data_IF_369618668378
#
_entry.id   IF_369618668378
#
_cell.length_a   1.000
_cell.length_b   1.000
_cell.length_c   1.000
_cell.angle_alpha   90.00
_cell.angle_beta   90.00
_cell.angle_gamma   90.00
#
_symmetry.space_group_name_H-M   'P 1'
#
loop_
_entity.id
_entity.type
_entity.pdbx_description
1 polymer ?
#
# COMPACT_ATOMS: atom_id res chain seq x y z
N UNK A 1 26.21 5.52 -8.75
CA UNK A 1 26.17 4.09 -7.92
C UNK A 1 25.09 4.58 -7.03
N UNK A 2 24.83 6.27 -6.74
CA UNK A 2 23.94 6.28 -6.02
C UNK A 2 22.68 6.12 -7.13
N UNK A 3 22.68 6.58 -8.35
CA UNK A 3 21.34 6.86 -9.50
C UNK A 3 20.92 5.44 -9.99
N UNK A 4 21.88 4.70 -9.56
CA UNK A 4 21.49 3.26 -9.74
C UNK A 4 20.70 2.30 -9.35
N UNK A 5 21.20 2.55 -7.84
CA UNK A 5 20.44 2.25 -6.34
C UNK A 5 18.90 2.81 -6.35
N UNK A 6 19.24 3.98 -6.58
CA UNK A 6 17.23 4.49 -7.20
C UNK A 6 16.57 4.28 -8.10
N UNK A 7 17.32 4.17 -8.96
CA UNK A 7 16.26 3.40 -10.67
C UNK A 7 16.05 1.94 -9.74
N UNK A 8 17.24 0.97 -9.49
CA UNK A 8 16.53 -0.25 -8.92
C UNK A 8 15.41 -0.54 -7.74
N UNK A 9 15.26 0.28 -7.15
CA UNK A 9 14.41 0.61 -6.00
C UNK A 9 13.10 1.04 -6.87
N UNK A 10 13.09 2.43 -7.85
CA UNK A 10 11.40 2.28 -8.67
C UNK A 10 11.68 1.50 -9.35
N UNK A 11 12.16 0.49 -10.30
CA UNK A 11 12.17 -0.61 -10.81
C UNK A 11 11.73 -1.60 -10.00
N UNK A 12 11.72 -1.71 -8.57
CA UNK A 12 11.25 -3.13 -8.45
C UNK A 12 10.03 -2.68 -7.87
N UNK A 13 9.77 -1.25 -7.16
CA UNK A 13 8.04 -0.91 -7.07
C UNK A 13 7.17 -1.02 -7.92
N UNK A 14 7.63 -0.63 -9.24
CA UNK A 14 6.89 -1.07 -10.28
C UNK A 14 6.46 -2.34 -10.89
N UNK A 15 7.84 -2.91 -10.48
CA UNK A 15 7.54 -4.52 -11.05
C UNK A 15 6.25 -5.34 -9.80
N UNK A 16 6.60 -4.70 -8.55
CA UNK A 16 6.20 -5.80 -7.43
C UNK A 16 4.41 -4.96 -7.31
N UNK A 17 4.29 -3.65 -7.57
CA UNK A 17 3.05 -2.76 -7.78
C UNK A 17 2.23 -3.35 -8.30
N UNK A 18 2.85 -3.73 -9.89
CA UNK A 18 1.89 -4.05 -11.37
C UNK A 18 1.33 -5.43 -10.37
N UNK A 19 2.36 -6.48 -10.33
CA UNK A 19 2.47 -7.69 -10.05
C UNK A 19 1.16 -8.25 -9.01
N UNK A 20 1.22 -6.91 -7.75
CA UNK A 20 0.24 -6.86 -6.56
C UNK A 20 -1.25 -6.06 -7.20
N UNK A 21 -1.25 -5.27 -7.95
CA UNK A 21 -2.54 -4.63 -8.83
C UNK A 21 -2.91 -6.31 -9.52
N UNK A 22 -2.42 -6.94 -10.61
CA UNK A 22 -2.81 -7.89 -11.08
C UNK A 22 -3.12 -8.82 -10.73
N UNK A 23 -2.79 -9.43 -9.22
CA UNK A 23 -2.69 -10.64 -8.16
C UNK A 23 -4.21 -9.62 -7.66
N UNK A 24 -4.20 -8.61 -7.34
CA UNK A 24 -5.52 -8.50 -6.61
C UNK A 24 -6.58 -7.98 -7.62
N UNK A 25 -6.99 -7.96 -8.76
CA UNK A 25 -7.91 -7.74 -9.67
C UNK A 25 -8.55 -9.61 -10.19
N UNK A 26 -7.27 -10.35 -10.08
CA UNK A 26 -7.49 -11.69 -10.41
C UNK A 26 -8.19 -12.24 -9.25
N UNK A 27 -8.03 -11.83 -7.81
CA UNK A 27 -8.29 -12.49 -6.88
C UNK A 27 -9.55 -11.99 -6.53
N UNK A 28 -9.63 -10.60 -6.59
CA UNK A 28 -11.36 -10.11 -6.63
C UNK A 28 -11.29 -9.70 -5.56
N UNK A 29 -10.17 -9.16 -4.63
CA UNK A 29 -10.22 -8.72 -3.27
C UNK A 29 -10.51 -6.97 -3.38
N UNK A 30 -10.99 -7.09 -2.07
CA UNK A 30 -11.99 -5.73 -2.58
C UNK A 30 -11.32 -4.63 -2.59
N UNK A 31 -10.01 -4.17 -1.89
CA UNK A 31 -8.80 -3.26 -2.07
C UNK A 31 -7.67 -3.80 -1.59
N UNK A 32 -6.52 -2.74 -2.15
CA UNK A 32 -5.10 -2.60 -2.48
C UNK A 32 -4.90 -1.58 -1.32
N UNK A 33 -3.98 -2.14 0.15
CA UNK A 33 -3.67 -1.16 0.78
C UNK A 33 -2.15 -1.27 0.92
N UNK A 34 -1.21 0.00 0.81
CA UNK A 34 -0.53 0.22 0.86
C UNK A 34 0.31 0.92 2.13
N UNK A 35 1.00 0.67 2.58
CA UNK A 35 1.26 1.06 3.88
C UNK A 35 2.82 1.84 3.57
N UNK A 36 3.32 3.27 4.07
CA UNK A 36 4.14 3.76 3.38
C UNK A 36 4.04 4.66 4.83
N UNK A 37 5.49 4.51 4.78
CA UNK A 37 6.01 6.24 5.43
C UNK A 37 6.73 7.33 4.97
N UNK A 38 6.85 7.50 3.43
CA UNK A 38 7.17 8.19 2.79
C UNK A 38 5.97 8.94 1.36
N UNK A 39 5.18 7.65 1.24
CA UNK A 39 4.62 8.59 0.26
C UNK A 39 4.70 7.97 -1.12
N UNK A 40 6.22 7.47 -1.24
CA UNK A 40 6.92 7.10 -2.73
C UNK A 40 5.85 5.86 -2.92
N UNK A 41 5.91 4.79 -2.54
CA UNK A 41 5.14 3.08 -3.04
C UNK A 41 3.48 4.18 -3.45
N UNK A 42 2.37 4.63 -2.94
CA UNK A 42 1.76 5.09 -2.92
C UNK A 42 1.13 5.71 -4.75
N UNK A 43 2.04 6.42 -4.98
CA UNK A 43 2.52 7.20 -5.97
C UNK A 43 2.56 6.06 -7.04
N UNK A 44 3.61 5.30 -7.09
CA UNK A 44 4.00 4.34 -7.90
C UNK A 44 2.82 3.53 -8.43
N UNK A 45 1.69 2.97 -7.12
CA UNK A 45 0.81 2.05 -7.49
C UNK A 45 -0.09 2.71 -8.13
N UNK A 46 -0.33 4.01 -7.83
CA UNK A 46 -1.41 5.09 -8.67
C UNK A 46 -1.27 5.27 -9.60
N UNK A 47 0.10 5.39 -10.28
CA UNK A 47 0.20 5.39 -11.44
C UNK A 47 0.11 4.46 -12.38
N UNK A 48 -0.28 3.05 -12.28
CA UNK A 48 -0.51 1.77 -12.27
C UNK A 48 -2.34 1.53 -12.81
N UNK A 49 -2.77 2.27 -12.16
CA UNK A 49 -4.09 2.51 -11.97
C UNK A 49 -5.01 1.51 -12.18
N UNK A 50 -5.17 0.31 -11.40
CA UNK A 50 -5.62 -0.74 -10.92
C UNK A 50 -7.14 -0.51 -10.82
N UNK A 51 -7.86 -1.46 -11.59
CA UNK A 51 -9.25 -1.61 -10.80
C UNK A 51 -9.60 -1.84 -9.64
N UNK A 52 -8.58 -2.40 -8.75
CA UNK A 52 -9.27 -2.59 -7.19
C UNK A 52 -8.73 -0.99 -6.64
N UNK A 53 -9.41 -0.51 -5.52
CA UNK A 53 -9.26 1.05 -5.30
C UNK A 53 -8.14 0.76 -4.59
N UNK A 54 -7.64 1.69 -3.94
CA UNK A 54 -6.10 1.58 -3.26
C UNK A 54 -6.44 2.27 -1.97
N UNK A 55 -6.53 2.05 -0.71
CA UNK A 55 -6.34 2.35 0.45
C UNK A 55 -4.45 2.90 0.79
N UNK A 56 -4.59 3.59 1.29
CA UNK A 56 -2.74 4.57 1.57
C UNK A 56 -3.12 4.09 3.02
N UNK A 57 -2.45 3.34 3.60
CA UNK A 57 -2.07 3.91 5.45
C UNK A 57 -0.97 4.03 5.78
N UNK A 58 -0.73 5.27 6.32
CA UNK A 58 0.45 5.91 6.72
C UNK A 58 0.35 6.12 8.41
N UNK A 59 1.41 6.20 9.14
CA UNK A 59 1.27 7.20 10.38
C UNK A 59 1.91 8.23 10.47
N UNK A 60 1.83 8.92 9.17
CA UNK A 60 2.89 10.37 9.08
C UNK A 60 1.39 10.97 8.65
N UNK A 61 1.54 12.25 8.99
CA UNK A 61 0.49 13.43 8.76
C UNK A 61 0.71 13.87 7.59
N UNK A 62 1.77 14.30 7.14
CA UNK A 62 2.20 14.89 6.08
C UNK A 62 1.79 13.92 4.80
N UNK A 63 2.24 12.11 5.14
CA UNK A 63 2.04 11.72 3.80
C UNK A 63 0.41 11.20 4.06
N UNK A 64 -0.21 11.55 4.72
CA UNK A 64 -1.53 11.29 4.46
C UNK A 64 -2.43 12.59 3.60
N UNK A 65 -1.84 13.90 4.02
CA UNK A 65 -2.17 14.66 2.83
C UNK A 65 -1.71 14.84 1.70
N UNK A 66 -0.38 13.92 1.13
CA UNK A 66 -0.21 14.35 0.08
C UNK A 66 -0.98 12.70 -0.18
N UNK A 67 -1.36 11.73 0.06
CA UNK A 67 -1.83 10.97 -0.86
C UNK A 67 -2.86 11.08 -1.03
N UNK A 68 -3.77 11.99 -0.65
CA UNK A 68 -5.03 12.35 -1.04
C UNK A 68 -5.23 13.47 -2.30
N UNK A 69 -3.84 13.42 -2.79
CA UNK A 69 -4.17 13.83 -4.12
C UNK A 69 -3.85 13.22 -5.50
N UNK A 70 -3.38 11.64 -4.83
CA UNK A 70 -3.12 10.65 -5.74
C UNK A 70 -4.20 10.04 -6.24
N UNK A 71 -4.46 9.88 -7.77
CA UNK A 71 -5.74 9.05 -8.34
C UNK A 71 -6.15 7.93 -7.81
N UNK A 72 -7.63 7.90 -7.21
CA UNK A 72 -7.86 6.54 -7.03
C UNK A 72 -7.36 5.81 -5.66
N UNK A 73 -6.91 7.09 -4.58
CA UNK A 73 -6.45 6.62 -3.18
C UNK A 73 -7.42 7.15 -2.25
N UNK A 74 -7.29 6.56 -1.20
CA UNK A 74 -7.77 6.95 0.19
C UNK A 74 -7.08 7.05 0.82
N UNK A 75 -6.55 8.18 1.54
CA UNK A 75 -5.53 7.92 2.52
C UNK A 75 -6.04 7.52 3.88
N UNK A 76 -5.45 6.58 4.82
CA UNK A 76 -5.86 6.43 5.86
C UNK A 76 -4.72 6.95 7.39
N UNK A 77 -5.02 7.37 8.31
CA UNK A 77 -3.60 7.63 9.22
C UNK A 77 -3.97 7.07 10.65
N UNK A 78 -3.29 5.92 10.77
CA UNK A 78 -2.63 5.39 11.92
C UNK A 78 -2.11 5.23 12.88
N UNK A 79 -1.59 6.31 13.91
CA UNK A 79 -0.77 7.01 14.46
C UNK A 79 0.28 5.83 14.66
N UNK A 80 -0.40 4.88 15.41
CA UNK A 80 0.41 3.45 16.48
C UNK A 80 0.63 2.58 16.00
N UNK A 81 1.29 2.77 14.29
CA UNK A 81 1.66 1.48 13.56
C UNK A 81 3.47 1.54 14.26
N UNK A 82 3.61 0.00 13.99
CA UNK A 82 4.99 -0.26 14.28
C UNK A 82 5.16 -1.39 13.29
N UNK A 83 5.85 -0.73 12.07
CA UNK A 83 5.71 -1.87 10.51
C UNK A 83 5.87 -3.11 10.82
N UNK A 84 7.05 -3.44 11.61
CA UNK A 84 7.58 -5.19 11.80
C UNK A 84 6.91 -5.39 13.07
N UNK A 85 6.02 -4.46 13.73
CA UNK A 85 5.68 -5.60 15.23
C UNK A 85 4.00 -5.83 15.23
N UNK A 86 3.21 -4.51 14.57
CA UNK A 86 1.86 -4.26 14.74
C UNK A 86 1.37 -4.20 12.96
N UNK A 87 1.98 -3.86 12.19
CA UNK A 87 1.56 -3.41 11.21
C UNK A 87 0.18 -4.09 10.62
N UNK A 88 0.23 -5.82 10.66
CA UNK A 88 -0.53 -6.82 9.69
C UNK A 88 -1.62 -6.74 11.09
N UNK A 89 -1.65 -6.67 12.40
CA UNK A 89 -2.64 -6.49 13.16
C UNK A 89 -3.56 -5.53 13.34
N UNK A 90 -2.68 -4.49 13.27
CA UNK A 90 -3.81 -2.91 12.67
C UNK A 90 -4.25 -3.11 11.75
N UNK A 91 -4.22 -3.34 10.33
CA UNK A 91 -4.25 -3.47 8.85
C UNK A 91 -5.95 -4.29 9.39
N UNK A 92 -5.58 -5.76 10.23
CA UNK A 92 -6.62 -6.29 10.22
C UNK A 92 -8.30 -5.93 11.22
N UNK A 93 -7.49 -4.90 12.18
CA UNK A 93 -8.36 -4.15 12.81
C UNK A 93 -9.17 -3.27 12.11
N UNK A 94 -8.50 -2.34 11.32
CA UNK A 94 -9.43 -1.20 10.08
C UNK A 94 -10.01 -2.31 9.11
N UNK A 95 -9.82 -3.20 8.95
CA UNK A 95 -10.50 -3.78 7.68
C UNK A 95 -12.12 -4.32 8.25
N UNK A 96 -12.23 -4.56 9.98
CA UNK A 96 -13.45 -5.02 10.75
C UNK A 96 -14.04 -3.76 10.76
N UNK A 97 -12.97 -2.54 11.56
CA UNK A 97 -14.00 -1.55 11.50
C UNK A 97 -14.55 -0.96 10.75
N UNK A 98 -13.90 -1.04 9.34
CA UNK A 98 -14.63 -0.43 7.67
C UNK A 98 -15.31 -1.65 7.15
N UNK A 99 -15.51 -2.75 7.29
CA UNK A 99 -16.17 -3.76 7.28
C UNK A 99 -15.50 -4.40 5.36
N UNK A 100 -14.06 -4.50 5.56
CA UNK A 100 -13.18 -4.76 4.28
C UNK A 100 -13.25 -6.20 4.70
N UNK A 101 -13.64 -7.07 3.87
CA UNK A 101 -13.43 -8.82 3.56
C UNK A 101 -12.13 -9.04 3.25
N UNK A 102 -11.87 -8.47 2.48
CA UNK A 102 -10.65 -8.86 1.68
C UNK A 102 -9.82 -7.96 1.32
N UNK A 103 -8.46 -8.01 1.60
CA UNK A 103 -7.67 -7.11 0.87
C UNK A 103 -5.94 -7.37 0.60
N UNK A 104 -5.15 -6.70 -0.06
CA UNK A 104 -3.55 -6.88 -0.34
C UNK A 104 -2.89 -5.97 0.16
N UNK A 105 -2.19 -6.31 1.30
CA UNK A 105 -1.44 -5.46 2.07
C UNK A 105 0.07 -5.48 1.01
N UNK A 106 0.46 -4.37 0.73
CA UNK A 106 1.70 -3.97 0.32
C UNK A 106 2.83 -3.20 1.33
N UNK A 107 3.82 -3.52 1.58
CA UNK A 107 4.24 -2.68 2.73
C UNK A 107 5.65 -3.37 2.47
N UNK A 108 6.84 -2.60 3.37
CA UNK A 108 8.51 -2.79 3.26
C UNK A 108 8.69 -1.38 2.16
N UNK A 109 10.93 -1.21 2.42
CA UNK A 109 10.95 -0.11 1.88
C UNK A 109 10.70 -0.16 0.28
N UNK A 110 10.92 -1.12 -0.49
CA UNK A 110 10.11 -0.69 -2.13
C UNK A 110 9.34 -1.68 -2.20
N UNK A 111 8.17 -1.86 -1.15
CA UNK A 111 7.16 -2.51 -1.57
C UNK A 111 7.84 -4.19 -1.77
N UNK A 112 8.51 -4.56 -0.52
CA UNK A 112 9.25 -5.88 -0.74
C UNK A 112 8.42 -7.10 0.08
N UNK A 113 7.19 -6.43 0.63
CA UNK A 113 6.32 -7.86 1.05
C UNK A 113 4.75 -7.51 0.72
N UNK A 114 4.24 -8.57 0.38
CA UNK A 114 3.02 -8.39 0.12
C UNK A 114 2.74 -9.73 0.99
N UNK A 115 1.23 -9.32 1.19
CA UNK A 115 0.18 -10.27 2.15
C UNK A 115 -0.99 -10.07 1.76
N UNK A 116 -1.78 -11.29 1.81
CA UNK A 116 -3.12 -11.32 1.20
C UNK A 116 -3.88 -11.83 2.34
N UNK A 117 -4.90 -10.37 3.18
CA UNK A 117 -5.63 -10.76 4.32
C UNK A 117 -6.87 -10.51 3.61
N UNK A 118 -7.68 -11.72 4.54
CA UNK A 118 -9.05 -12.42 4.47
C UNK A 118 -9.59 -12.33 5.77
N UNK A 119 -10.85 -12.05 5.71
CA UNK A 119 -11.60 -11.89 7.15
C UNK A 119 -12.60 -13.46 6.92
#
# INVERSE_FOLDING_TARGET
MHNVYHAVDDSQRSIVGKAACDLADTLGVEKIIVYTDTGRSPAVVSQIKPKTPIIVMTRNEKVYYQSALLYGVEPVRIADIIEDENLEAKTREYMEKVNIKSAILLFGHAIDSIKVLNR
#
